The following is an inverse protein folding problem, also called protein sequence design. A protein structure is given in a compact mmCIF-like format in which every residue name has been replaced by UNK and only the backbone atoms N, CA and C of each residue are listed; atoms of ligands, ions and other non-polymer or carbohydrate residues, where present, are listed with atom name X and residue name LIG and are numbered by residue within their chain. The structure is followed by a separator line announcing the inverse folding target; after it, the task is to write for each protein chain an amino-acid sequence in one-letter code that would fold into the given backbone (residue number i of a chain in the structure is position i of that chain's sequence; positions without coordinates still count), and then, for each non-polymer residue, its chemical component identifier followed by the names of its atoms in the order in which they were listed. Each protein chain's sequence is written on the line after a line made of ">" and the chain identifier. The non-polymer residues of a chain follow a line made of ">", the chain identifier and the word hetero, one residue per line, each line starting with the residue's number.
data_IF_693187488676
#
_entry.id   IF_693187488676
#
_cell.length_a   1.000
_cell.length_b   1.000
_cell.length_c   1.000
_cell.angle_alpha   90.00
_cell.angle_beta   90.00
_cell.angle_gamma   90.00
#
_symmetry.space_group_name_H-M   'P 1'
#
loop_
_entity.id
_entity.type
_entity.pdbx_description
1 polymer ?
#
# COMPACT_ATOMS: atom_id res chain seq x y z
N UNK A 1 0.78 -16.19 30.62
CA UNK A 1 0.44 -15.93 29.22
C UNK A 1 2.14 -16.56 28.62
N UNK A 2 1.95 -17.76 28.36
CA UNK A 2 3.52 -18.05 28.07
C UNK A 2 3.66 -18.25 26.60
N UNK A 3 4.96 -16.66 26.12
CA UNK A 3 5.58 -16.02 25.19
C UNK A 3 5.69 -17.14 24.06
N UNK A 4 5.86 -18.00 23.35
CA UNK A 4 6.51 -18.42 22.53
C UNK A 4 7.35 -17.80 21.99
N UNK A 5 8.43 -18.51 22.52
CA UNK A 5 10.26 -17.55 22.10
C UNK A 5 10.23 -18.02 20.37
N UNK A 6 10.17 -17.08 19.05
CA UNK A 6 10.48 -17.46 17.82
C UNK A 6 12.07 -17.95 18.39
N UNK A 7 12.00 -19.51 17.43
CA UNK A 7 13.48 -20.18 17.24
C UNK A 7 14.38 -19.44 16.27
N UNK A 8 15.44 -19.74 16.46
CA UNK A 8 16.41 -19.52 15.35
C UNK A 8 15.61 -20.25 13.94
N UNK A 9 15.65 -21.15 13.49
CA UNK A 9 14.86 -21.82 12.57
C UNK A 9 13.87 -20.87 12.38
N UNK A 10 13.04 -20.86 12.90
CA UNK A 10 11.45 -20.03 12.15
C UNK A 10 12.25 -18.77 12.11
N UNK A 11 13.04 -18.07 12.59
CA UNK A 11 13.48 -17.42 12.05
C UNK A 11 14.29 -16.90 10.60
N UNK A 12 15.08 -17.77 10.24
CA UNK A 12 15.51 -18.16 8.98
C UNK A 12 14.79 -18.91 8.16
N UNK A 13 13.55 -18.96 8.46
CA UNK A 13 12.37 -19.33 7.49
C UNK A 13 11.77 -17.85 6.75
N UNK A 14 11.65 -17.35 8.25
CA UNK A 14 10.95 -16.05 7.57
C UNK A 14 11.37 -15.53 6.99
N UNK A 15 13.10 -15.03 6.92
CA UNK A 15 13.83 -14.40 5.94
C UNK A 15 14.07 -14.74 4.86
N UNK A 16 13.95 -16.20 4.81
CA UNK A 16 14.31 -16.66 3.41
C UNK A 16 12.79 -16.87 2.39
N UNK A 17 11.84 -16.68 3.28
CA UNK A 17 10.60 -16.37 2.54
C UNK A 17 10.32 -14.88 2.19
N UNK A 18 10.72 -14.12 2.81
CA UNK A 18 11.11 -12.46 2.02
C UNK A 18 11.68 -12.16 1.10
N UNK A 19 12.69 -13.15 1.37
CA UNK A 19 13.85 -12.98 0.14
C UNK A 19 13.33 -13.67 -1.30
N UNK A 20 12.85 -15.03 -0.79
CA UNK A 20 12.36 -15.53 -2.32
C UNK A 20 10.85 -15.23 -2.70
N UNK A 21 10.35 -14.15 -2.44
CA UNK A 21 9.11 -13.51 -2.56
C UNK A 21 8.19 -14.38 -1.99
N UNK A 22 8.31 -15.42 -1.33
CA UNK A 22 6.65 -16.44 -1.22
C UNK A 22 5.57 -15.48 -0.30
N UNK A 23 6.00 -14.83 -0.12
CA UNK A 23 5.35 -14.34 1.41
C UNK A 23 4.97 -13.05 0.59
N UNK A 24 4.29 -12.55 -0.50
CA UNK A 24 3.92 -11.19 -0.83
C UNK A 24 2.11 -10.62 -0.79
N UNK A 25 1.72 -10.87 0.32
CA UNK A 25 0.36 -10.30 0.81
C UNK A 25 0.47 -8.97 1.58
N UNK A 26 0.09 -8.20 1.75
CA UNK A 26 -0.01 -7.18 2.72
C UNK A 26 0.36 -7.85 4.35
N UNK A 27 -0.76 -9.11 4.60
CA UNK A 27 -1.14 -9.32 5.79
C UNK A 27 -0.14 -10.46 6.00
N UNK A 28 -0.04 -11.13 5.45
CA UNK A 28 1.27 -11.95 5.74
C UNK A 28 3.12 -11.44 5.92
N UNK A 29 2.98 -10.00 5.11
CA UNK A 29 4.27 -9.33 5.64
C UNK A 29 3.86 -8.59 6.84
N UNK A 30 2.85 -7.87 6.85
CA UNK A 30 2.62 -7.72 8.47
C UNK A 30 2.92 -8.63 9.80
N UNK A 31 2.21 -9.93 9.44
CA UNK A 31 2.56 -11.36 10.62
C UNK A 31 4.03 -11.31 10.65
N UNK A 32 5.05 -11.18 9.28
CA UNK A 32 6.38 -11.20 9.94
C UNK A 32 7.14 -10.30 10.47
N UNK A 33 6.67 -8.77 10.09
CA UNK A 33 6.99 -7.50 10.74
C UNK A 33 6.88 -7.36 12.39
N UNK A 34 5.73 -7.92 12.72
CA UNK A 34 5.08 -8.23 13.97
C UNK A 34 6.32 -9.06 14.70
N UNK A 35 6.16 -10.44 14.04
CA UNK A 35 7.17 -11.54 14.86
C UNK A 35 8.59 -10.93 14.44
N UNK A 36 9.38 -10.19 13.48
CA UNK A 36 10.79 -9.98 13.79
C UNK A 36 10.75 -8.43 15.00
N UNK A 37 9.85 -7.46 15.30
CA UNK A 37 9.65 -6.65 16.07
C UNK A 37 10.03 -7.08 17.32
N UNK A 38 9.11 -8.37 18.05
CA UNK A 38 9.47 -8.77 18.69
C UNK A 38 10.75 -9.80 19.69
N UNK A 39 11.10 -10.30 18.13
CA UNK A 39 12.47 -10.37 18.20
C UNK A 39 13.83 -8.79 18.20
N UNK A 40 13.36 -8.11 18.12
CA UNK A 40 14.02 -7.00 18.12
C UNK A 40 15.75 -6.83 17.50
N UNK A 41 16.09 -7.90 16.87
CA UNK A 41 17.03 -7.74 15.79
C UNK A 41 17.56 -7.48 14.93
N UNK A 42 18.71 -6.55 14.82
CA UNK A 42 19.38 -5.81 13.56
C UNK A 42 18.75 -5.97 12.24
N UNK A 43 19.62 -7.34 12.22
CA UNK A 43 19.36 -8.06 10.56
C UNK A 43 18.12 -8.28 9.90
N UNK A 44 17.14 -8.17 10.96
CA UNK A 44 15.63 -8.34 10.21
C UNK A 44 15.68 -7.20 9.34
N UNK A 45 15.77 -6.11 9.30
CA UNK A 45 15.38 -4.67 8.81
C UNK A 45 15.66 -4.92 7.32
N UNK A 46 16.89 -4.99 7.01
CA UNK A 46 16.75 -4.99 5.67
C UNK A 46 15.94 -6.31 4.92
N UNK A 47 16.05 -7.80 5.45
CA UNK A 47 15.09 -8.15 4.84
C UNK A 47 13.38 -7.94 4.96
N UNK A 48 12.88 -6.69 5.58
CA UNK A 48 11.55 -6.65 6.00
C UNK A 48 11.62 -5.38 4.96
N UNK A 49 12.63 -4.34 5.00
CA UNK A 49 12.49 -3.56 4.02
C UNK A 49 12.39 -3.78 2.73
N UNK A 50 13.46 -4.62 2.19
CA UNK A 50 13.34 -5.25 0.82
C UNK A 50 12.31 -6.00 0.06
N UNK A 51 11.55 -6.63 1.06
CA UNK A 51 10.42 -7.29 1.22
C UNK A 51 8.86 -6.10 1.16
N UNK A 52 9.10 -4.93 1.36
CA UNK A 52 8.15 -4.03 1.53
C UNK A 52 8.33 -3.43 0.09
N UNK A 53 9.64 -3.27 -0.17
CA UNK A 53 9.53 -2.85 -1.39
C UNK A 53 9.65 -3.19 -2.63
N UNK A 54 9.43 -4.84 -2.71
CA UNK A 54 9.27 -5.87 -3.58
C UNK A 54 7.38 -5.77 -3.77
N UNK A 55 7.24 -5.61 -2.83
CA UNK A 55 5.53 -5.81 -2.57
C UNK A 55 4.87 -4.75 -3.18
N UNK A 56 5.15 -3.50 -3.05
CA UNK A 56 4.86 -2.39 -3.93
C UNK A 56 4.97 -2.07 -5.15
N UNK A 57 6.34 -2.53 -5.99
CA UNK A 57 6.87 -1.87 -6.89
C UNK A 57 6.65 -3.19 -8.11
N UNK A 58 6.28 -4.56 -7.33
CA UNK A 58 6.01 -5.08 -8.56
C UNK A 58 4.38 -6.03 -8.56
N UNK A 59 3.81 -5.29 -8.47
CA UNK A 59 2.06 -4.98 -8.17
C UNK A 59 1.80 -5.86 -7.45
N UNK A 60 1.80 -6.19 -6.17
CA UNK A 60 1.29 -6.66 -5.61
C UNK A 60 -0.10 -5.80 -4.53
N UNK A 61 0.72 -4.12 -4.13
CA UNK A 61 0.06 -3.29 -3.25
C UNK A 61 -1.04 -2.99 -4.56
N UNK A 62 -0.94 -2.74 -5.76
CA UNK A 62 -2.20 -2.31 -6.16
C UNK A 62 -2.92 -3.71 -6.69
N UNK A 63 -2.58 -4.81 -6.76
CA UNK A 63 -3.48 -6.20 -6.97
C UNK A 63 -4.26 -6.51 -5.73
N UNK A 64 -4.02 -5.97 -4.50
CA UNK A 64 -4.68 -6.15 -3.49
C UNK A 64 -5.74 -4.98 -3.23
N UNK A 65 -5.32 -3.74 -3.73
CA UNK A 65 -6.51 -1.88 -3.95
C UNK A 65 -7.58 -2.66 -4.57
N UNK A 66 -6.54 -3.18 -6.00
CA UNK A 66 -8.03 -3.80 -7.08
C UNK A 66 -8.94 -5.01 -6.22
N UNK A 67 -8.52 -5.24 -5.72
CA UNK A 67 -9.41 -6.72 -5.54
C UNK A 67 -10.65 -5.63 -3.85
N UNK A 68 -9.71 -4.76 -3.63
CA UNK A 68 -11.02 -4.40 -2.61
C UNK A 68 -11.82 -2.71 -3.60
N UNK A 69 -11.48 -2.20 -4.30
CA UNK A 69 -11.89 -1.60 -5.17
C UNK A 69 -12.51 -1.93 -6.39
N UNK A 70 -13.74 -3.18 -6.14
CA UNK A 70 -14.31 -3.73 -7.12
C UNK A 70 -15.43 -3.24 -8.32
N UNK A 71 -15.66 -2.23 -7.76
CA UNK A 71 -16.91 -1.23 -8.37
C UNK A 71 -16.56 -0.79 -9.59
N UNK A 72 -14.72 0.50 -9.14
CA UNK A 72 -14.00 1.02 -9.62
C UNK A 72 -12.79 1.00 -9.17
N UNK A 73 -12.58 0.11 -10.21
CA UNK A 73 -11.10 -0.38 -10.09
C UNK A 73 -9.77 0.68 -9.63
N UNK A 74 -8.52 0.52 -8.92
CA UNK A 74 -7.85 1.74 -8.20
C UNK A 74 -6.77 2.15 -9.10
N UNK A 75 -6.78 3.23 -9.47
CA UNK A 75 -5.96 4.07 -10.43
C UNK A 75 -4.44 3.17 -10.06
N UNK A 76 -3.95 3.12 -11.17
CA UNK A 76 -2.12 2.94 -11.55
C UNK A 76 -1.83 3.87 -10.86
N UNK A 77 -1.90 5.26 -11.81
CA UNK A 77 -1.69 6.42 -11.86
C UNK A 77 -1.22 7.35 -10.13
N UNK A 78 -2.39 6.97 -9.79
CA UNK A 78 -2.25 7.58 -8.59
C UNK A 78 -1.36 6.55 -7.41
N UNK A 79 -1.30 5.36 -7.96
CA UNK A 79 -0.11 4.59 -6.80
C UNK A 79 1.54 5.11 -7.49
N UNK A 80 1.11 5.14 -9.07
CA UNK A 80 2.96 5.51 -9.16
C UNK A 80 2.94 7.12 -9.06
N UNK A 81 2.13 8.07 -8.60
CA UNK A 81 2.38 9.36 -8.18
C UNK A 81 3.01 9.10 -6.78
N UNK A 82 2.05 8.72 -5.77
CA UNK A 82 2.54 8.28 -4.37
C UNK A 82 3.75 7.67 -4.19
N UNK A 83 4.12 6.83 -5.08
CA UNK A 83 5.80 5.91 -5.51
C UNK A 83 6.79 6.97 -5.17
N UNK A 84 6.74 8.05 -6.35
CA UNK A 84 7.87 9.10 -7.00
C UNK A 84 7.68 9.74 -5.88
N UNK A 85 6.43 10.31 -4.68
CA UNK A 85 6.66 11.82 -3.93
C UNK A 85 7.20 10.84 -2.60
N UNK A 86 6.75 9.58 -2.09
CA UNK A 86 7.78 8.93 -1.51
C UNK A 86 9.32 9.04 -1.46
N UNK A 87 9.96 8.38 -2.66
CA UNK A 87 11.22 8.75 -2.98
C UNK A 87 11.74 9.84 -3.24
N UNK A 88 10.75 11.01 -3.90
CA UNK A 88 11.19 12.69 -3.46
C UNK A 88 11.36 13.29 -2.28
N UNK A 89 11.00 12.36 -0.81
CA UNK A 89 10.21 13.56 -0.24
C UNK A 89 11.43 13.20 0.90
N UNK A 90 12.64 14.08 1.28
CA UNK A 90 13.18 13.97 2.09
C UNK A 90 13.06 13.30 3.79
N UNK A 91 11.94 13.65 4.06
CA UNK A 91 11.57 13.25 5.36
C UNK A 91 11.10 11.41 5.52
N UNK A 92 10.93 10.92 3.38
CA UNK A 92 10.52 9.53 3.91
C UNK A 92 11.44 8.45 4.66
N UNK A 93 12.16 9.35 4.94
CA UNK A 93 13.61 8.59 5.33
C UNK A 93 13.43 8.07 7.17
N UNK A 94 11.61 8.86 7.64
CA UNK A 94 11.07 8.75 8.78
C UNK A 94 10.70 7.40 9.04
N UNK A 95 10.48 6.40 8.45
CA UNK A 95 9.54 5.09 8.13
C UNK A 95 10.81 4.19 7.18
N UNK A 96 10.91 2.97 7.90
CA UNK A 96 11.19 2.06 6.57
C UNK A 96 10.36 0.83 6.05
N UNK A 97 8.95 1.54 6.41
CA UNK A 97 8.31 0.79 5.79
C UNK A 97 7.49 1.37 4.11
N UNK A 98 8.07 1.04 3.51
CA UNK A 98 7.64 1.84 1.77
C UNK A 98 6.28 1.69 1.81
N UNK A 99 5.34 0.51 2.11
CA UNK A 99 4.22 0.41 1.87
C UNK A 99 3.51 1.59 2.37
N UNK A 100 3.29 1.77 4.01
CA UNK A 100 2.68 2.41 4.82
C UNK A 100 3.21 3.89 4.43
N UNK A 101 4.26 4.37 3.83
CA UNK A 101 4.63 5.63 3.25
C UNK A 101 4.10 5.99 2.13
N UNK A 102 3.70 4.97 1.30
CA UNK A 102 2.92 4.89 -0.01
C UNK A 102 1.42 4.84 -0.03
N UNK A 103 0.93 4.58 0.76
CA UNK A 103 -0.37 4.66 1.24
C UNK A 103 -1.22 6.02 2.27
N UNK A 104 -0.03 6.36 3.43
CA UNK A 104 0.01 7.35 3.95
C UNK A 104 0.13 8.69 2.47
N UNK A 105 0.82 8.72 1.74
CA UNK A 105 1.20 9.82 1.04
C UNK A 105 -0.17 9.91 -0.16
N UNK A 106 -0.89 8.75 -0.39
CA UNK A 106 -2.01 8.82 -1.20
C UNK A 106 -3.08 9.86 -0.53
N UNK A 107 -2.95 9.72 1.02
CA UNK A 107 -4.04 10.21 1.42
C UNK A 107 -3.75 11.77 1.79
N UNK A 108 -1.91 11.99 2.31
CA UNK A 108 -1.88 13.25 2.76
C UNK A 108 -2.17 14.64 1.92
N UNK A 109 -1.62 13.63 0.79
CA UNK A 109 -1.24 14.73 -0.31
C UNK A 109 -2.39 14.91 -1.83
N UNK A 110 -3.61 14.38 -0.88
CA UNK A 110 -4.87 14.79 -1.60
C UNK A 110 -4.70 13.86 -3.28
N UNK A 111 -3.95 12.68 -3.71
CA UNK A 111 -3.99 12.26 -4.74
C UNK A 111 -5.34 11.31 -4.71
N UNK A 112 -5.90 10.95 -4.20
CA UNK A 112 -7.16 10.13 -4.12
C UNK A 112 -8.26 11.23 -5.27
N UNK A 113 -8.39 12.50 -4.53
CA UNK A 113 -9.27 12.83 -5.22
C UNK A 113 -8.87 13.28 -6.52
N UNK A 114 -7.79 14.10 -6.53
CA UNK A 114 -7.37 14.44 -8.36
C UNK A 114 -7.28 12.97 -8.76
N UNK A 115 -6.83 12.19 -8.66
CA UNK A 115 -6.61 10.89 -10.18
C UNK A 115 -7.98 10.35 -10.27
N UNK A 116 -9.16 10.55 -9.45
CA UNK A 116 -10.20 9.97 -9.30
C UNK A 116 -11.47 10.89 -10.53
N UNK A 117 -11.50 12.60 -9.63
CA UNK A 117 -11.52 13.48 -11.09
C UNK A 117 -10.81 13.15 -12.35
N UNK A 118 -9.32 12.74 -12.13
CA UNK A 118 -9.22 12.94 -13.64
C UNK A 118 -9.69 11.55 -14.55
N UNK A 119 -9.73 10.26 -13.88
CA UNK A 119 -9.91 9.48 -14.38
C UNK A 119 -11.32 9.16 -14.64
N UNK A 120 -12.79 10.05 -13.72
CA UNK A 120 -13.80 10.39 -14.12
C UNK A 120 -13.99 11.04 -15.41
N UNK A 121 -13.09 11.76 -15.86
CA UNK A 121 -13.20 13.04 -16.95
C UNK A 121 -12.43 12.22 -18.41
N UNK A 122 -12.24 10.83 -18.36
CA UNK A 122 -12.00 10.03 -19.51
C UNK A 122 -13.18 9.32 -20.09
N UNK A 123 -12.97 10.28 -21.88
CA UNK A 123 -14.12 9.87 -22.10
C UNK A 123 -14.42 8.47 -22.16
N UNK A 124 -13.28 6.93 -22.07
CA UNK A 124 -13.47 5.49 -21.96
C UNK A 124 -14.86 5.17 -20.66
N UNK A 125 -14.66 6.07 -19.98
CA UNK A 125 -15.44 5.99 -18.49
C UNK A 125 -16.79 5.93 -19.18
N UNK A 126 -17.42 6.70 -20.17
CA UNK A 126 -18.39 7.05 -20.65
C UNK A 126 -18.78 6.62 -22.10
N UNK A 127 -18.32 5.55 -22.39
CA UNK A 127 -18.72 4.58 -23.74
C UNK A 127 -17.70 5.38 -24.81
N UNK A 128 -16.51 6.66 -24.73
CA UNK A 128 -16.13 7.27 -25.80
C UNK A 128 -17.20 8.55 -25.75
N UNK A 129 -18.17 8.45 -25.15
CA UNK A 129 -18.55 10.07 -25.36
C UNK A 129 -17.75 11.29 -24.11
N UNK A 130 -17.88 12.50 -24.64
CA UNK A 130 -17.64 14.03 -23.79
C UNK A 130 -18.45 13.38 -22.54
N UNK A 131 -18.11 13.44 -21.32
CA UNK A 131 -19.00 13.23 -20.01
C UNK A 131 -19.52 14.92 -19.75
N UNK A 132 -20.88 15.03 -19.24
CA UNK A 132 -20.81 16.24 -18.40
C UNK A 132 -20.39 16.62 -17.11
N UNK A 133 -20.24 17.67 -16.95
CA UNK A 133 -19.46 18.21 -15.28
C UNK A 133 -20.24 17.65 -14.24
N UNK A 134 -21.58 17.27 -14.08
CA UNK A 134 -22.18 16.87 -13.32
C UNK A 134 -21.95 15.17 -12.83
N UNK A 135 -21.52 14.45 -14.48
CA UNK A 135 -21.51 13.08 -14.57
C UNK A 135 -20.10 12.87 -14.24
N UNK A 136 -19.25 14.06 -14.11
CA UNK A 136 -17.48 13.47 -13.52
C UNK A 136 -17.53 13.70 -12.22
N UNK A 137 -18.47 14.89 -11.67
CA UNK A 137 -18.66 15.02 -10.39
C UNK A 137 -19.10 13.62 -9.88
N UNK A 138 -20.77 12.99 -9.96
CA UNK A 138 -20.84 11.64 -9.38
C UNK A 138 -19.87 11.15 -9.25
N UNK A 139 -19.09 10.54 -10.70
CA UNK A 139 -18.34 9.36 -10.77
C UNK A 139 -17.21 9.56 -9.99
N UNK A 140 -16.51 10.42 -10.01
CA UNK A 140 -15.29 10.91 -8.75
C UNK A 140 -16.03 11.05 -7.80
N UNK A 141 -16.92 11.48 -7.30
CA UNK A 141 -17.37 10.80 -6.71
C UNK A 141 -17.82 9.43 -5.50
N UNK A 142 -18.06 8.43 -6.55
CA UNK A 142 -17.86 7.65 -6.38
C UNK A 142 -16.23 6.27 -6.33
N UNK A 143 -15.47 6.97 -6.92
CA UNK A 143 -14.48 6.44 -7.09
C UNK A 143 -13.40 6.74 -5.43
N UNK A 144 -13.59 8.43 -5.06
CA UNK A 144 -13.27 8.80 -4.11
C UNK A 144 -13.22 8.14 -2.72
N UNK A 145 -15.02 7.55 -2.72
CA UNK A 145 -15.64 6.64 -1.51
C UNK A 145 -14.56 5.63 -1.74
N UNK A 146 -14.45 4.82 -2.79
CA UNK A 146 -14.15 3.56 -2.98
C UNK A 146 -13.04 2.97 -2.11
N UNK A 147 -12.03 4.33 -3.50
CA UNK A 147 -10.32 4.27 -2.91
C UNK A 147 -10.12 4.37 -1.94
N UNK A 148 -10.83 5.77 -1.11
CA UNK A 148 -10.74 5.98 0.44
C UNK A 148 -10.71 4.89 1.22
N UNK A 149 -11.59 3.78 1.26
CA UNK A 149 -12.11 3.02 1.93
C UNK A 149 -11.31 1.88 1.97
N UNK A 150 -10.66 1.61 0.44
CA UNK A 150 -9.71 0.70 0.10
C UNK A 150 -8.34 0.98 0.78
N UNK A 151 -8.19 2.26 0.27
CA UNK A 151 -6.40 3.13 1.27
C UNK A 151 -6.61 2.99 2.74
N UNK A 152 -8.05 3.25 3.42
CA UNK A 152 -8.29 3.31 4.82
C UNK A 152 -8.05 1.50 5.24
N UNK A 153 -8.78 0.57 4.92
CA UNK A 153 -8.76 -0.38 5.19
C UNK A 153 -6.94 -0.93 5.40
N UNK A 154 -6.90 -1.13 4.25
CA UNK A 154 -5.05 -1.43 3.97
C UNK A 154 -4.25 -0.85 5.14
N UNK A 155 -4.29 0.67 5.43
CA UNK A 155 -3.86 1.14 6.96
C UNK A 155 -3.90 0.78 8.00
N UNK A 156 -5.15 0.48 8.33
CA UNK A 156 -5.54 -0.38 9.93
C UNK A 156 -5.01 -1.74 10.03
N UNK A 157 -3.63 -2.21 8.77
CA UNK A 157 -2.89 -3.16 9.50
C UNK A 157 -1.96 -2.71 10.33
N UNK A 158 -1.50 -1.49 10.48
CA UNK A 158 -0.82 -0.41 11.34
C UNK A 158 -1.78 -0.13 12.23
N UNK A 159 -1.58 -0.44 13.59
CA UNK A 159 -2.28 0.40 14.96
C UNK A 159 -1.57 1.54 14.67
N UNK A 160 -0.13 1.34 15.09
CA UNK A 160 0.56 2.83 14.90
C UNK A 160 1.51 2.54 13.66
N UNK A 161 1.73 4.12 13.60
CA UNK A 161 2.69 4.39 12.23
C UNK A 161 4.01 3.92 12.02
N UNK A 162 4.38 2.99 11.32
CA UNK A 162 5.87 1.98 11.64
C UNK A 162 7.05 3.08 11.32
N UNK A 163 6.60 4.42 12.19
CA UNK A 163 7.98 5.28 11.92
C UNK A 163 8.71 5.28 13.44
N UNK A 164 10.00 5.73 12.96
CA UNK A 164 11.34 5.12 13.94
C UNK A 164 11.21 6.74 14.57
#
# INVERSE_FOLDING_TARGET
>A
MSGHSISAAEKDQMIQSLQTHRVNTLVALRRIEKAFALIGSPDLTEPMTAAWSYYVNHHGLLTELRALTKNYPFSSECLEEAKRRVYSDPQSNRSWNFCWLVLSKMKKDQLIPHYANYQAALPTMWGGSVPTAEGVTRLSAAFVAEWNWAVDNMLRHWEQPPTQ
#
